data_IF_605052595861
#
_entry.id   IF_605052595861
#
_cell.length_a   1.000
_cell.length_b   1.000
_cell.length_c   1.000
_cell.angle_alpha   90.00
_cell.angle_beta   90.00
_cell.angle_gamma   90.00
#
_symmetry.space_group_name_H-M   'P 1'
#
loop_
_entity.id
_entity.type
_entity.pdbx_description
1 polymer ?
#
# COMPACT_ATOMS: atom_id res chain seq x y z
N UNK A 1 63.45 4.80 -11.68
CA UNK A 1 62.44 4.27 -13.06
C UNK A 1 61.76 2.87 -12.66
N UNK A 2 61.77 2.50 -10.94
CA UNK A 2 61.52 1.25 -10.56
C UNK A 2 59.84 1.26 -10.03
N UNK A 3 59.77 2.44 -9.56
CA UNK A 3 58.46 2.44 -8.60
C UNK A 3 57.46 2.77 -9.44
N UNK A 4 57.61 3.68 -10.97
CA UNK A 4 56.41 4.44 -11.63
C UNK A 4 55.92 2.49 -12.06
N UNK A 5 56.23 2.12 -12.64
CA UNK A 5 56.25 0.71 -13.09
C UNK A 5 55.55 -0.14 -12.12
N UNK A 6 55.82 -0.17 -10.50
CA UNK A 6 54.43 -0.35 -9.65
C UNK A 6 53.62 -0.02 -9.34
N UNK A 7 53.42 1.23 -9.13
CA UNK A 7 52.37 1.78 -9.16
C UNK A 7 51.37 1.90 -10.66
N UNK A 8 51.96 1.47 -11.81
CA UNK A 8 51.07 0.80 -12.71
C UNK A 8 50.54 -0.88 -12.39
N UNK A 9 51.75 -1.26 -12.47
CA UNK A 9 51.04 -2.64 -12.20
C UNK A 9 49.56 -2.62 -10.83
N UNK A 10 50.23 -1.78 -10.13
CA UNK A 10 49.09 -1.85 -8.85
C UNK A 10 47.64 -1.20 -9.18
N UNK A 11 47.40 -0.11 -10.25
CA UNK A 11 46.48 0.37 -10.66
C UNK A 11 45.83 -0.61 -11.69
N UNK A 12 46.68 -1.23 -12.39
CA UNK A 12 46.55 -1.99 -12.95
C UNK A 12 45.18 -3.61 -12.49
N UNK A 13 46.47 -4.07 -11.49
CA UNK A 13 45.61 -5.09 -10.75
C UNK A 13 43.77 -4.46 -9.93
N UNK A 14 44.34 -3.27 -9.49
CA UNK A 14 43.04 -2.69 -8.96
C UNK A 14 41.91 -2.45 -10.02
N UNK A 15 41.90 -2.03 -11.06
CA UNK A 15 40.85 -2.07 -12.09
C UNK A 15 40.04 -3.80 -12.74
N UNK A 16 41.63 -4.56 -12.57
CA UNK A 16 40.94 -5.90 -13.32
C UNK A 16 39.89 -6.23 -11.94
N UNK A 17 40.30 -6.45 -10.85
CA UNK A 17 39.41 -6.45 -9.66
C UNK A 17 37.85 -6.05 -9.70
N UNK A 18 38.27 -4.69 -9.46
CA UNK A 18 36.99 -3.69 -10.01
C UNK A 18 35.69 -4.41 -10.40
N UNK A 19 36.17 -4.59 -12.19
CA UNK A 19 35.61 -4.73 -13.09
C UNK A 19 35.00 -6.56 -12.80
N UNK A 20 36.30 -7.37 -12.65
CA UNK A 20 35.55 -8.44 -11.93
C UNK A 20 34.53 -8.49 -11.01
N UNK A 21 34.44 -7.74 -9.77
CA UNK A 21 33.40 -7.27 -8.85
C UNK A 21 32.05 -7.45 -9.52
N UNK A 22 32.68 -6.08 -10.20
CA UNK A 22 31.24 -5.53 -11.08
C UNK A 22 30.44 -6.42 -11.90
N UNK A 23 31.14 -7.26 -12.82
CA UNK A 23 30.74 -8.52 -13.70
C UNK A 23 30.49 -9.70 -12.67
N UNK A 24 30.63 -9.43 -11.44
CA UNK A 24 30.30 -10.79 -10.27
C UNK A 24 28.86 -10.46 -10.01
N UNK A 25 29.04 -8.84 -9.68
CA UNK A 25 27.66 -8.24 -9.61
C UNK A 25 26.08 -8.01 -10.25
N UNK A 26 26.73 -8.25 -11.47
CA UNK A 26 25.71 -8.19 -12.98
C UNK A 26 25.10 -9.51 -12.86
N UNK A 27 25.90 -10.61 -12.66
CA UNK A 27 25.38 -12.06 -13.20
C UNK A 27 24.63 -12.44 -11.59
N UNK A 28 24.73 -12.01 -10.59
CA UNK A 28 24.13 -12.38 -9.09
C UNK A 28 22.85 -11.80 -9.13
N UNK A 29 22.63 -10.43 -9.51
CA UNK A 29 21.65 -9.65 -9.64
C UNK A 29 20.85 -9.68 -10.74
N UNK A 30 21.02 -10.13 -12.05
CA UNK A 30 20.79 -10.68 -13.43
C UNK A 30 19.37 -11.53 -13.56
N UNK A 31 19.69 -12.30 -12.68
CA UNK A 31 18.08 -13.62 -12.64
C UNK A 31 17.21 -13.33 -12.33
N UNK A 32 16.60 -12.05 -11.82
CA UNK A 32 15.49 -11.30 -11.67
C UNK A 32 14.85 -10.86 -13.10
N UNK A 33 15.49 -10.87 -14.15
CA UNK A 33 14.75 -10.39 -15.43
C UNK A 33 14.40 -11.38 -15.99
N UNK A 34 13.19 -12.17 -14.95
CA UNK A 34 13.00 -12.94 -16.06
C UNK A 34 11.89 -12.33 -17.33
N UNK A 35 12.22 -12.47 -18.77
CA UNK A 35 11.45 -12.64 -19.78
C UNK A 35 10.15 -12.61 -19.43
N UNK A 36 9.21 -11.40 -19.43
CA UNK A 36 7.48 -11.55 -19.43
C UNK A 36 7.69 -11.77 -21.60
N UNK A 37 7.29 -12.92 -21.91
CA UNK A 37 7.85 -13.34 -23.00
C UNK A 37 5.98 -13.47 -23.35
N UNK A 38 5.63 -12.33 -23.88
CA UNK A 38 3.82 -12.37 -24.55
C UNK A 38 3.50 -13.65 -25.50
N UNK A 39 2.25 -13.58 -25.09
CA UNK A 39 1.33 -14.72 -26.03
C UNK A 39 0.13 -14.48 -26.26
N UNK A 40 0.18 -13.39 -27.36
CA UNK A 40 -1.24 -13.33 -27.80
C UNK A 40 -1.69 -14.60 -28.38
N UNK A 41 -2.52 -15.02 -27.57
CA UNK A 41 -3.38 -16.18 -28.26
C UNK A 41 -4.60 -16.17 -27.56
N UNK A 42 -5.89 -15.62 -28.46
CA UNK A 42 -7.07 -15.18 -28.02
C UNK A 42 -7.52 -16.11 -26.89
N UNK A 43 -7.73 -16.15 -25.63
CA UNK A 43 -8.55 -16.83 -24.47
C UNK A 43 -9.98 -16.08 -24.95
N UNK A 44 -10.70 -17.12 -24.53
CA UNK A 44 -12.11 -16.64 -24.38
C UNK A 44 -12.26 -16.23 -23.41
N UNK A 45 -12.46 -15.37 -23.28
CA UNK A 45 -12.49 -14.30 -22.02
C UNK A 45 -13.43 -15.60 -21.25
N UNK A 46 -12.71 -16.71 -20.10
CA UNK A 46 -13.55 -17.24 -18.90
C UNK A 46 -14.35 -16.39 -18.12
N UNK A 47 -15.58 -16.19 -18.10
CA UNK A 47 -16.49 -15.81 -17.65
C UNK A 47 -16.18 -15.99 -16.02
N UNK A 48 -16.20 -15.25 -15.64
CA UNK A 48 -15.81 -15.27 -13.63
C UNK A 48 -16.64 -16.01 -12.72
N UNK A 49 -18.27 -15.70 -13.76
CA UNK A 49 -19.07 -16.24 -12.99
C UNK A 49 -19.31 -17.70 -13.69
N UNK A 50 -18.84 -18.20 -14.42
CA UNK A 50 -18.59 -19.47 -14.60
C UNK A 50 -17.94 -20.72 -13.79
N UNK A 51 -16.40 -20.11 -13.04
CA UNK A 51 -16.23 -20.35 -12.10
C UNK A 51 -16.97 -20.98 -10.93
N UNK A 52 -17.16 -19.67 -10.26
CA UNK A 52 -18.29 -20.06 -9.24
C UNK A 52 -19.35 -20.76 -8.98
N UNK A 53 -19.53 -21.42 -10.08
CA UNK A 53 -21.26 -22.21 -10.17
C UNK A 53 -20.87 -23.70 -9.22
N UNK A 54 -21.37 -24.09 -8.22
CA UNK A 54 -20.80 -25.04 -7.27
C UNK A 54 -21.96 -26.16 -8.02
N UNK A 55 -20.16 -26.91 -7.62
CA UNK A 55 -20.28 -28.42 -8.31
C UNK A 55 -21.42 -29.25 -7.49
N UNK A 56 -22.69 -29.25 -8.09
CA UNK A 56 -23.83 -30.02 -7.59
C UNK A 56 -23.68 -31.16 -7.04
N UNK A 57 -23.03 -31.90 -7.59
CA UNK A 57 -22.25 -33.41 -7.47
C UNK A 57 -20.83 -33.86 -6.95
N UNK A 58 -20.59 -33.29 -5.79
CA UNK A 58 -19.18 -33.84 -5.31
C UNK A 58 -19.10 -34.66 -4.21
N UNK A 59 -18.97 -36.11 -4.56
CA UNK A 59 -19.34 -36.90 -3.63
C UNK A 59 -18.08 -36.85 -2.94
N UNK A 60 -18.39 -36.74 -1.09
CA UNK A 60 -17.52 -36.86 -0.14
C UNK A 60 -16.31 -37.66 -0.09
N UNK A 61 -15.02 -37.54 -0.27
CA UNK A 61 -14.53 -38.50 0.01
C UNK A 61 -13.87 -38.25 1.22
N UNK A 62 -14.21 -39.00 2.19
CA UNK A 62 -13.19 -38.64 3.82
C UNK A 62 -12.39 -39.70 3.41
N UNK A 63 -10.99 -38.83 3.38
CA UNK A 63 -9.44 -39.39 3.56
C UNK A 63 -9.26 -38.89 5.09
N UNK A 64 -9.51 -39.66 5.88
CA UNK A 64 -8.91 -39.88 7.38
C UNK A 64 -7.20 -39.70 7.03
N UNK A 65 -6.72 -38.51 7.89
CA UNK A 65 -5.61 -39.06 7.65
C UNK A 65 -5.53 -38.62 9.70
N UNK A 66 -4.47 -39.56 10.10
CA UNK A 66 -4.43 -40.44 11.31
C UNK A 66 -3.33 -39.77 11.96
N UNK A 67 -3.78 -39.18 13.20
CA UNK A 67 -2.89 -38.88 14.79
C UNK A 67 -0.70 -38.67 14.27
N UNK A 68 -1.16 -37.74 14.90
CA UNK A 68 0.35 -37.04 15.26
C UNK A 68 0.26 -36.52 16.84
N UNK A 69 0.98 -37.11 17.44
CA UNK A 69 0.89 -36.33 19.16
C UNK A 69 1.90 -35.60 19.38
N UNK A 70 1.19 -34.09 19.23
CA UNK A 70 1.51 -32.96 19.93
C UNK A 70 0.62 -32.16 20.85
N UNK A 71 0.62 -32.50 22.00
CA UNK A 71 0.37 -32.24 23.20
C UNK A 71 0.87 -31.52 24.26
N UNK A 72 1.24 -30.21 24.15
CA UNK A 72 1.22 -29.71 25.90
C UNK A 72 1.56 -28.76 25.27
N UNK A 73 0.48 -27.40 26.41
CA UNK A 73 0.72 -26.07 26.98
C UNK A 73 -0.58 -25.47 25.99
N UNK A 74 -1.51 -25.80 25.24
CA UNK A 74 -2.51 -24.06 25.30
C UNK A 74 -3.60 -24.66 26.32
N UNK A 75 -3.31 -24.23 27.36
CA UNK A 75 -4.64 -23.74 28.29
C UNK A 75 -6.17 -23.29 27.50
N UNK A 76 -7.00 -24.29 27.49
CA UNK A 76 -8.56 -24.44 26.73
C UNK A 76 -8.99 -23.44 27.98
N UNK A 77 -8.39 -22.51 27.42
CA UNK A 77 -9.77 -21.30 27.24
C UNK A 77 -10.96 -22.00 26.67
N UNK A 78 -12.34 -21.96 26.79
CA UNK A 78 -12.90 -22.68 26.12
C UNK A 78 -12.98 -21.63 24.63
N UNK A 79 -12.62 -22.28 23.91
CA UNK A 79 -12.73 -21.82 22.45
C UNK A 79 -14.21 -22.91 22.28
N UNK A 80 -15.38 -22.03 22.59
CA UNK A 80 -16.71 -22.47 21.91
C UNK A 80 -15.93 -22.50 20.27
N UNK A 81 -15.86 -23.63 19.75
CA UNK A 81 -15.74 -23.32 18.55
C UNK A 81 -17.61 -23.67 17.85
N UNK A 82 -17.50 -21.74 17.64
CA UNK A 82 -18.84 -21.32 16.76
C UNK A 82 -18.17 -21.52 15.43
N UNK A 83 -19.87 -22.90 15.48
CA UNK A 83 -19.61 -22.94 14.09
C UNK A 83 -19.76 -22.29 13.22
N UNK A 84 -18.66 -22.48 12.53
CA UNK A 84 -18.30 -21.24 11.67
C UNK A 84 -19.09 -21.89 10.14
N UNK A 85 -20.33 -21.25 9.74
CA UNK A 85 -21.21 -21.79 8.83
C UNK A 85 -20.95 -21.41 7.27
N UNK A 86 -20.24 -21.64 6.52
CA UNK A 86 -20.06 -21.45 5.03
C UNK A 86 -21.62 -20.92 4.87
N UNK A 87 -21.08 -20.05 3.83
CA UNK A 87 -22.76 -19.31 3.16
C UNK A 87 -22.99 -20.26 1.67
N UNK A 88 -23.65 -20.81 2.21
CA UNK A 88 -24.46 -22.09 1.26
C UNK A 88 -25.08 -21.06 0.15
N UNK A 89 -25.60 -19.47 0.12
CA UNK A 89 -26.54 -18.70 -0.88
C UNK A 89 -24.83 -18.18 -0.87
N UNK A 90 -25.18 -17.03 -2.27
CA UNK A 90 -24.61 -15.67 -2.34
C UNK A 90 -24.97 -14.60 -1.74
N UNK A 91 -24.42 -14.19 -1.01
CA UNK A 91 -24.64 -13.15 -0.25
C UNK A 91 -25.53 -11.72 -0.96
N UNK A 92 -26.78 -11.43 -0.47
CA UNK A 92 -27.77 -10.80 -1.01
C UNK A 92 -27.18 -9.29 -0.80
N UNK A 93 -26.26 -8.51 -1.78
CA UNK A 93 -25.93 -6.96 -1.95
C UNK A 93 -26.08 -6.59 -3.19
N UNK A 94 -26.43 -5.42 -2.90
CA UNK A 94 -27.02 -4.09 -4.03
C UNK A 94 -26.05 -3.95 -4.74
N UNK A 95 -24.71 -4.30 -4.90
CA UNK A 95 -23.72 -4.17 -5.86
C UNK A 95 -22.76 -5.40 -5.59
N UNK A 96 -22.72 -6.47 -6.87
CA UNK A 96 -21.96 -7.87 -7.15
C UNK A 96 -21.07 -6.83 -8.36
N UNK A 97 -19.65 -6.50 -7.91
CA UNK A 97 -18.52 -6.43 -8.88
C UNK A 97 -18.56 -7.77 -10.11
N UNK A 98 -18.76 -8.74 -9.93
CA UNK A 98 -18.51 -9.14 -11.05
C UNK A 98 -20.30 -9.21 -11.74
N UNK A 99 -21.03 -9.75 -11.31
CA UNK A 99 -22.22 -8.90 -12.44
C UNK A 99 -22.25 -7.23 -13.02
N UNK A 100 -21.62 -6.31 -12.19
CA UNK A 100 -21.07 -5.02 -12.82
C UNK A 100 -20.12 -5.35 -14.32
N UNK A 101 -18.90 -6.31 -14.01
CA UNK A 101 -18.07 -6.57 -14.98
C UNK A 101 -18.44 -7.46 -16.05
N UNK A 102 -20.10 -7.99 -16.23
CA UNK A 102 -20.77 -8.74 -16.95
C UNK A 102 -21.38 -7.83 -17.56
N UNK A 103 -21.81 -6.69 -17.33
CA UNK A 103 -23.14 -5.41 -17.78
C UNK A 103 -22.36 -4.41 -18.48
N UNK A 104 -21.22 -3.65 -17.52
CA UNK A 104 -20.42 -2.32 -18.11
C UNK A 104 -19.82 -3.07 -19.14
N UNK A 105 -20.09 -1.83 -20.34
CA UNK A 105 -19.74 -1.96 -21.97
C UNK A 105 -18.19 -1.47 -21.83
N UNK A 106 -17.13 -1.00 -20.83
CA UNK A 106 -16.20 -0.06 -20.98
C UNK A 106 -15.68 0.39 -21.96
N UNK A 107 -16.54 1.21 -22.69
CA UNK A 107 -16.56 2.72 -23.46
C UNK A 107 -15.39 3.35 -22.87
N UNK A 108 -14.88 3.77 -23.60
CA UNK A 108 -14.23 5.09 -22.90
C UNK A 108 -14.48 6.45 -24.05
N UNK A 109 -15.68 6.66 -23.72
CA UNK A 109 -15.91 8.59 -24.88
C UNK A 109 -15.60 9.08 -24.00
N UNK A 110 -15.52 10.28 -24.20
CA UNK A 110 -14.55 11.66 -24.29
C UNK A 110 -15.56 12.84 -23.23
N UNK A 111 -15.46 12.65 -22.06
CA UNK A 111 -16.85 13.26 -21.21
C UNK A 111 -16.72 14.95 -21.08
N UNK A 112 -15.73 15.47 -21.90
CA UNK A 112 -15.55 16.92 -21.41
C UNK A 112 -14.60 17.44 -21.04
N UNK A 113 -14.90 18.07 -19.89
CA UNK A 113 -13.86 18.76 -18.72
C UNK A 113 -13.35 17.38 -17.82
N UNK A 114 -14.36 16.48 -17.35
CA UNK A 114 -14.22 15.75 -16.49
C UNK A 114 -13.99 14.64 -18.18
N UNK A 115 -13.34 13.85 -18.23
CA UNK A 115 -12.50 12.92 -19.07
C UNK A 115 -13.34 11.90 -19.54
N UNK A 116 -13.29 10.99 -18.16
CA UNK A 116 -13.92 10.00 -18.19
C UNK A 116 -15.42 9.90 -17.37
N UNK A 117 -16.19 10.60 -16.94
CA UNK A 117 -17.43 11.02 -16.56
C UNK A 117 -18.66 11.49 -17.76
N UNK A 118 -19.36 12.54 -17.16
CA UNK A 118 -20.03 13.70 -17.99
C UNK A 118 -20.25 14.90 -17.31
N UNK A 119 -21.01 15.54 -17.91
CA UNK A 119 -21.44 17.29 -17.77
C UNK A 119 -22.26 17.10 -16.10
N UNK A 120 -21.74 17.39 -14.95
CA UNK A 120 -22.72 17.22 -13.82
C UNK A 120 -23.45 18.58 -13.81
N UNK A 121 -24.77 18.11 -13.59
CA UNK A 121 -25.72 19.13 -13.23
C UNK A 121 -26.59 19.45 -11.52
N UNK A 122 -26.04 20.01 -10.95
CA UNK A 122 -26.85 20.15 -10.11
C UNK A 122 -28.05 21.27 -9.59
N UNK A 123 -28.70 21.39 -8.90
CA UNK A 123 -29.94 22.52 -8.47
C UNK A 123 -29.63 23.30 -7.51
N UNK A 124 -29.54 24.38 -7.49
CA UNK A 124 -29.79 25.55 -6.46
C UNK A 124 -30.20 25.57 -5.07
N UNK A 125 -30.85 24.12 -5.37
CA UNK A 125 -31.92 24.21 -4.38
C UNK A 125 -31.72 23.05 -3.52
N UNK A 126 -30.44 22.37 -3.47
CA UNK A 126 -30.06 21.42 -3.23
C UNK A 126 -29.34 21.34 -1.38
N UNK A 127 -28.91 22.92 -1.47
CA UNK A 127 -28.49 23.02 -0.09
C UNK A 127 -28.81 24.52 0.19
N UNK A 128 -29.85 24.20 0.64
CA UNK A 128 -30.68 25.03 1.76
C UNK A 128 -30.27 25.50 2.77
N UNK A 129 -30.40 26.93 3.52
CA UNK A 129 -30.01 26.90 5.28
C UNK A 129 -29.95 26.11 5.97
N UNK A 130 -30.97 25.44 6.19
CA UNK A 130 -31.61 24.10 6.67
C UNK A 130 -30.50 22.68 6.37
N UNK A 131 -30.38 22.63 5.64
CA UNK A 131 -29.11 21.55 4.59
C UNK A 131 -27.71 22.19 3.80
N UNK A 132 -27.06 22.31 5.07
CA UNK A 132 -25.89 22.82 4.13
C UNK A 132 -24.86 22.02 3.52
N UNK A 133 -24.33 22.01 2.49
CA UNK A 133 -23.07 21.55 2.45
C UNK A 133 -22.34 21.18 3.33
N UNK A 134 -21.73 20.14 3.67
CA UNK A 134 -20.49 20.64 4.76
C UNK A 134 -19.33 20.17 4.09
N UNK A 135 -18.00 21.04 4.00
CA UNK A 135 -16.64 20.91 3.27
C UNK A 135 -15.88 20.44 4.18
N UNK A 136 -15.29 19.15 3.91
CA UNK A 136 -13.74 19.07 5.12
C UNK A 136 -12.68 19.27 3.64
N UNK A 137 -11.89 20.11 3.90
CA UNK A 137 -10.82 20.00 3.42
C UNK A 137 -9.31 19.76 3.58
N UNK A 138 -9.11 18.35 3.48
CA UNK A 138 -8.31 17.71 4.12
C UNK A 138 -6.65 17.64 3.52
N UNK A 139 -5.67 18.27 3.69
CA UNK A 139 -4.54 18.27 3.68
C UNK A 139 -3.82 16.79 3.79
N UNK A 140 -2.88 16.36 2.79
CA UNK A 140 -2.12 15.08 2.86
C UNK A 140 -1.03 15.54 2.00
N UNK A 141 0.02 14.37 2.27
CA UNK A 141 1.03 14.42 1.76
C UNK A 141 1.65 12.61 1.36
N UNK A 142 1.15 12.35 -0.04
CA UNK A 142 2.13 10.81 -0.29
C UNK A 142 3.34 10.59 -0.32
N UNK A 143 3.76 9.70 0.41
CA UNK A 143 5.11 9.57 0.14
C UNK A 143 5.03 7.94 0.49
N UNK A 144 5.81 7.77 -1.16
CA UNK A 144 6.67 6.46 -1.49
C UNK A 144 7.61 6.16 -0.66
N UNK A 145 7.38 4.76 -0.30
CA UNK A 145 8.57 4.48 0.66
C UNK A 145 9.55 3.77 -0.46
N UNK A 146 9.68 4.38 -1.52
CA UNK A 146 10.77 3.81 -2.66
C UNK A 146 9.86 3.59 -4.07
N UNK A 147 10.14 3.96 -4.99
CA UNK A 147 9.82 4.66 -6.47
C UNK A 147 10.70 5.24 -7.35
N UNK A 148 11.34 6.04 -7.23
CA UNK A 148 12.11 6.79 -8.30
C UNK A 148 13.29 6.62 -7.54
N UNK A 149 12.89 6.75 -6.27
CA UNK A 149 14.22 7.21 -5.13
C UNK A 149 14.24 6.01 -4.20
N UNK A 150 15.60 5.71 -4.14
CA UNK A 150 15.21 4.71 -2.38
C UNK A 150 14.30 5.32 -1.25
N UNK A 151 13.99 4.51 -0.10
CA UNK A 151 13.13 4.58 0.75
C UNK A 151 14.33 5.41 1.32
N UNK A 152 15.26 5.59 1.71
CA UNK A 152 16.55 6.58 2.20
C UNK A 152 16.78 7.88 1.99
N UNK A 153 16.98 7.65 0.34
CA UNK A 153 16.77 9.26 -0.15
C UNK A 153 15.43 10.10 -0.38
N UNK A 154 14.26 9.06 -0.52
CA UNK A 154 13.29 10.05 -0.19
C UNK A 154 13.14 10.39 0.94
N UNK A 155 13.34 10.07 2.32
CA UNK A 155 13.63 10.46 3.80
C UNK A 155 14.49 11.20 3.97
N UNK A 156 15.88 11.43 3.64
CA UNK A 156 16.70 12.96 3.95
C UNK A 156 16.20 13.80 2.89
N UNK A 157 15.91 13.95 1.92
CA UNK A 157 15.42 14.96 0.65
C UNK A 157 14.49 15.27 0.44
N UNK A 158 12.96 14.70 1.19
CA UNK A 158 11.94 15.01 1.00
C UNK A 158 11.13 15.09 2.75
N UNK A 159 11.23 13.76 2.98
CA UNK A 159 9.93 13.03 4.13
C UNK A 159 10.28 14.01 5.26
N UNK A 160 11.60 13.85 5.98
CA UNK A 160 11.79 14.55 6.85
C UNK A 160 11.85 16.07 6.80
N UNK A 161 11.75 16.83 6.18
CA UNK A 161 11.46 18.26 5.90
C UNK A 161 10.47 18.57 5.81
N UNK A 162 9.34 17.50 5.58
CA UNK A 162 7.77 17.75 5.41
C UNK A 162 7.09 17.52 7.20
N UNK A 163 7.97 16.47 7.90
CA UNK A 163 8.01 16.53 9.58
C UNK A 163 8.16 17.98 10.15
N UNK A 164 9.26 18.01 9.49
CA UNK A 164 10.01 18.87 10.39
C UNK A 164 9.40 20.59 10.45
N UNK A 165 8.35 20.69 9.47
CA UNK A 165 7.55 21.79 9.15
C UNK A 165 6.35 21.88 9.87
N UNK A 166 5.89 20.51 9.76
CA UNK A 166 4.47 20.40 10.28
C UNK A 166 4.80 20.42 12.12
N UNK A 167 6.06 19.69 12.22
CA UNK A 167 6.20 19.96 13.66
C UNK A 167 6.82 21.04 14.75
N UNK A 168 7.22 21.75 13.34
CA UNK A 168 8.20 22.97 14.13
C UNK A 168 6.80 24.09 13.83
N UNK A 169 5.99 24.43 12.86
CA UNK A 169 5.39 25.44 12.61
C UNK A 169 3.97 25.08 13.26
N UNK A 170 3.60 23.79 13.57
CA UNK A 170 2.82 23.77 14.81
C UNK A 170 2.55 24.38 15.65
N UNK A 171 3.77 25.01 16.59
CA UNK A 171 3.81 25.57 17.96
C UNK A 171 2.62 25.62 19.16
N UNK A 172 1.74 24.26 18.91
CA UNK A 172 0.65 24.39 19.13
C UNK A 172 -0.55 25.47 19.20
N UNK A 173 -0.56 25.69 17.86
CA UNK A 173 -1.34 26.76 16.97
C UNK A 173 -1.46 26.81 15.22
N UNK A 174 -1.49 25.44 15.01
CA UNK A 174 -1.82 25.23 13.94
C UNK A 174 -3.55 24.98 13.61
N UNK A 175 -3.63 25.79 13.04
CA UNK A 175 -5.27 26.21 12.46
C UNK A 175 -5.92 24.79 11.70
N UNK A 176 -4.95 23.80 11.31
CA UNK A 176 -5.31 22.73 10.33
C UNK A 176 -4.68 21.52 10.53
N UNK A 177 -5.84 20.44 10.50
CA UNK A 177 -5.36 18.98 10.47
C UNK A 177 -4.33 18.64 9.37
N UNK A 178 -3.83 17.55 9.66
CA UNK A 178 -3.12 16.67 7.99
C UNK A 178 -3.03 15.45 8.32
N UNK A 179 -3.55 14.60 7.87
CA UNK A 179 -3.70 12.83 7.59
C UNK A 179 -2.00 12.47 6.82
N UNK A 180 -1.66 11.32 7.55
CA UNK A 180 -0.41 10.59 7.38
C UNK A 180 -0.78 9.61 7.41
N UNK A 181 -0.24 9.00 5.84
CA UNK A 181 -0.45 7.31 5.35
C UNK A 181 0.93 6.47 6.06
N UNK A 182 1.87 6.92 5.62
CA UNK A 182 3.06 5.64 5.57
C UNK A 182 4.43 6.00 6.58
N UNK A 183 3.43 4.94 8.01
CA UNK A 183 4.16 4.52 8.96
C UNK A 183 5.68 4.34 9.23
N UNK A 184 6.14 4.08 8.00
CA UNK A 184 7.55 3.42 7.73
C UNK A 184 8.38 5.22 8.21
N UNK A 185 8.10 5.85 7.14
CA UNK A 185 8.73 7.09 7.32
C UNK A 185 8.79 7.57 8.79
N UNK A 186 7.37 7.95 9.20
CA UNK A 186 6.94 8.38 10.58
C UNK A 186 7.77 7.44 11.58
N UNK A 187 7.98 6.11 11.98
CA UNK A 187 8.63 5.58 12.76
C UNK A 187 9.93 6.19 12.47
N UNK A 188 10.72 5.84 10.94
CA UNK A 188 11.94 6.72 11.34
C UNK A 188 12.30 8.00 12.00
N UNK A 189 11.25 8.88 11.83
CA UNK A 189 11.21 10.32 12.07
C UNK A 189 11.14 9.68 13.68
N UNK A 190 10.48 9.49 14.28
CA UNK A 190 10.02 9.49 15.79
C UNK A 190 11.60 8.75 16.12
N UNK A 191 11.99 7.85 15.67
CA UNK A 191 12.99 7.20 16.30
C UNK A 191 13.71 8.42 16.96
N UNK A 192 14.36 9.12 15.32
CA UNK A 192 15.65 10.12 15.24
C UNK A 192 15.24 11.29 16.44
N UNK A 193 14.07 12.00 16.26
CA UNK A 193 13.25 12.92 16.86
C UNK A 193 13.91 13.47 18.30
N UNK A 194 14.04 14.43 18.68
CA UNK A 194 14.21 15.00 20.26
C UNK A 194 13.03 14.70 20.75
N UNK A 195 13.57 14.47 22.58
CA UNK A 195 11.95 14.51 23.28
C UNK A 195 11.17 15.96 23.59
N UNK A 196 12.22 17.13 23.56
CA UNK A 196 11.13 18.05 23.08
C UNK A 196 10.48 18.15 21.59
N UNK A 197 10.92 17.50 20.67
CA UNK A 197 9.97 17.48 19.58
C UNK A 197 8.83 16.49 19.60
N UNK A 198 8.99 15.61 20.00
CA UNK A 198 8.25 14.33 21.22
C UNK A 198 6.95 14.84 21.37
N UNK A 199 7.43 15.92 22.75
CA UNK A 199 6.50 16.72 23.21
C UNK A 199 5.74 17.50 23.04
N UNK A 200 6.16 18.19 21.73
CA UNK A 200 5.34 19.06 21.00
C UNK A 200 4.36 18.42 20.12
N UNK A 201 5.31 17.25 19.74
CA UNK A 201 3.70 16.63 19.12
C UNK A 201 2.65 16.45 19.56
N UNK A 202 1.64 16.70 19.42
CA UNK A 202 -0.06 16.63 20.22
C UNK A 202 -0.16 15.22 20.54
N UNK A 203 0.33 14.85 21.82
CA UNK A 203 -0.37 13.55 22.49
C UNK A 203 -2.07 13.15 21.83
N UNK A 204 -2.94 13.02 20.87
CA UNK A 204 -4.01 13.32 20.71
C UNK A 204 -4.21 12.01 19.42
N UNK A 205 -3.74 10.64 19.73
CA UNK A 205 -4.49 9.44 20.09
C UNK A 205 -5.94 9.69 19.02
N UNK A 206 -5.16 8.46 18.18
CA UNK A 206 -7.01 7.77 17.35
C UNK A 206 -8.26 7.91 18.00
N UNK A 207 -9.09 8.90 16.76
CA UNK A 207 -10.13 9.26 16.74
C UNK A 207 -10.72 8.67 15.53
N UNK A 208 -10.68 6.80 15.61
CA UNK A 208 -11.34 5.97 14.80
C UNK A 208 -10.15 5.20 14.45
N UNK A 209 -10.66 4.20 14.32
CA UNK A 209 -9.44 2.60 13.93
C UNK A 209 -8.77 2.41 12.60
N UNK A 210 -8.64 3.42 11.98
CA UNK A 210 -7.72 3.19 10.91
C UNK A 210 -6.44 4.63 10.38
N UNK A 211 -7.06 6.40 10.60
CA UNK A 211 -6.54 7.43 10.62
C UNK A 211 -6.26 8.34 11.80
N UNK A 212 -4.72 8.35 11.24
CA UNK A 212 -3.14 9.18 12.00
C UNK A 212 -3.85 10.39 11.28
N UNK A 213 -3.89 11.27 12.70
CA UNK A 213 -4.04 12.76 12.25
C UNK A 213 -3.24 13.59 13.11
N UNK A 214 -2.44 14.52 12.75
CA UNK A 214 -1.62 15.69 13.02
C UNK A 214 -2.54 16.96 13.01
N UNK A 215 -3.05 17.23 14.16
CA UNK A 215 -3.49 18.32 14.24
C UNK A 215 -3.96 18.65 15.98
N UNK A 216 -4.90 20.11 16.04
CA UNK A 216 -5.18 20.06 17.36
C UNK A 216 -6.60 20.33 17.24
N UNK A 217 -7.85 19.27 17.76
CA UNK A 217 -8.93 19.35 17.76
C UNK A 217 -9.27 20.68 18.88
N UNK A 218 -10.03 21.97 18.40
CA UNK A 218 -10.53 22.56 18.74
C UNK A 218 -11.97 23.09 17.76
#
# INVERSE_FOLDING_TARGET
MRIKRLLFFGTFVLLVVCMGLYLLLDKTLGQDRRKVQGKEEGETYLRLSDRFRPRKNATRSTSRLSNAPFSSLIEQRDLVLDKCTAPQEVPAVDIQMSDVYDSITFDNPNGGVWKQGWPIVYSGRSFAPEHKLRVFVVPHSHNDPGWLKTFESYYETRTRSIFEQHGVETGGKSQYEVIWAEISFFALWWSESSEATKNKFPEKRSVGDSDWRLGDDR
#
